data_IF_843024886330
#
_entry.id   IF_843024886330
#
_cell.length_a   1.000
_cell.length_b   1.000
_cell.length_c   1.000
_cell.angle_alpha   90.00
_cell.angle_beta   90.00
_cell.angle_gamma   90.00
#
_symmetry.space_group_name_H-M   'P 1'
#
loop_
_entity.id
_entity.type
_entity.pdbx_description
1 polymer ?
#
# COMPACT_ATOMS: atom_id res chain seq x y z
N UNK A 1 36.69 -16.33 -35.54
CA UNK A 1 35.59 -17.15 -34.96
C UNK A 1 35.12 -16.21 -33.32
N UNK A 2 34.47 -15.14 -33.99
CA UNK A 2 33.06 -14.36 -33.06
C UNK A 2 31.99 -15.50 -32.20
N UNK A 3 32.30 -15.79 -31.37
CA UNK A 3 30.85 -15.96 -30.29
C UNK A 3 30.66 -15.29 -28.82
N UNK A 4 29.28 -14.80 -28.31
CA UNK A 4 29.10 -13.98 -28.21
C UNK A 4 28.56 -14.31 -26.92
N UNK A 5 28.39 -12.93 -26.29
CA UNK A 5 27.05 -12.88 -24.98
C UNK A 5 27.28 -11.03 -25.12
N UNK A 6 26.35 -10.60 -25.14
CA UNK A 6 26.16 -9.48 -24.76
C UNK A 6 25.37 -9.90 -23.40
N UNK A 7 25.59 -8.77 -22.19
CA UNK A 7 25.56 -8.62 -21.13
C UNK A 7 23.77 -8.62 -21.08
N UNK A 8 23.16 -9.45 -20.08
CA UNK A 8 21.80 -10.01 -19.42
C UNK A 8 21.28 -8.49 -19.48
N UNK A 9 20.49 -7.99 -19.90
CA UNK A 9 19.61 -6.69 -19.39
C UNK A 9 18.81 -7.04 -17.95
N UNK A 10 19.06 -6.58 -16.96
CA UNK A 10 18.95 -6.95 -15.17
C UNK A 10 17.71 -6.09 -14.73
N UNK A 11 16.54 -6.62 -15.47
CA UNK A 11 15.21 -6.10 -14.65
C UNK A 11 14.10 -7.21 -15.96
N UNK A 12 14.39 -7.75 -16.68
CA UNK A 12 14.01 -8.57 -17.78
C UNK A 12 13.11 -9.80 -17.74
N UNK A 13 13.07 -10.25 -16.40
CA UNK A 13 12.71 -11.57 -15.68
C UNK A 13 11.20 -11.95 -15.20
N UNK A 14 10.70 -10.57 -14.94
CA UNK A 14 8.72 -10.51 -14.21
C UNK A 14 7.90 -10.95 -15.50
N UNK A 15 7.22 -11.27 -15.39
CA UNK A 15 6.57 -11.69 -16.71
C UNK A 15 5.71 -10.28 -17.64
N UNK A 16 5.86 -10.43 -18.48
CA UNK A 16 5.43 -9.27 -19.11
C UNK A 16 3.99 -8.39 -18.86
N UNK A 17 2.76 -9.57 -19.15
CA UNK A 17 1.69 -9.44 -18.35
C UNK A 17 1.37 -8.69 -17.27
N UNK A 18 1.95 -8.80 -16.12
CA UNK A 18 1.87 -7.53 -15.33
C UNK A 18 2.12 -6.34 -15.00
N UNK A 19 3.16 -6.07 -15.86
CA UNK A 19 4.51 -4.54 -15.82
C UNK A 19 3.11 -3.52 -16.26
N UNK A 20 2.52 -3.63 -16.66
CA UNK A 20 1.57 -2.43 -17.15
C UNK A 20 1.00 -1.89 -16.24
N UNK A 21 0.17 -3.14 -15.27
CA UNK A 21 -0.38 -2.61 -13.70
C UNK A 21 0.70 -2.12 -12.69
N UNK A 22 1.82 -2.52 -13.16
CA UNK A 22 2.69 -2.18 -11.90
C UNK A 22 2.63 -0.40 -12.21
N UNK A 23 3.01 0.09 -13.36
CA UNK A 23 3.06 1.10 -14.15
C UNK A 23 1.47 2.40 -13.76
N UNK A 24 0.93 1.70 -14.17
CA UNK A 24 -0.51 2.60 -14.11
C UNK A 24 -1.22 2.53 -13.07
N UNK A 25 -1.54 1.47 -12.13
CA UNK A 25 -2.52 1.08 -11.07
C UNK A 25 -2.00 3.05 -10.46
N UNK A 26 -3.28 3.21 -10.02
CA UNK A 26 -3.44 4.17 -8.97
C UNK A 26 -3.44 4.45 -8.13
N UNK A 27 -3.67 2.55 -7.65
CA UNK A 27 -3.90 1.97 -5.89
C UNK A 27 -3.43 0.65 -6.21
N UNK A 28 -2.30 0.02 -4.79
CA UNK A 28 -2.69 -1.04 -5.07
C UNK A 28 -2.15 -1.54 -3.84
N UNK A 29 -3.04 -2.25 -2.61
CA UNK A 29 -2.96 -2.84 -1.31
C UNK A 29 -1.56 -3.40 -0.80
N UNK A 30 -0.94 -2.66 -0.16
CA UNK A 30 0.35 -2.99 0.69
C UNK A 30 0.03 -3.30 2.47
N UNK A 31 0.22 -4.31 1.83
CA UNK A 31 0.27 -5.26 3.42
C UNK A 31 1.55 -6.00 4.39
N UNK A 32 1.53 -5.63 5.29
CA UNK A 32 2.80 -5.27 6.39
C UNK A 32 2.49 -6.23 7.61
N UNK A 33 3.45 -6.66 8.33
CA UNK A 33 3.15 -7.89 9.05
C UNK A 33 3.77 -6.85 10.48
N UNK A 34 2.50 -6.88 11.79
CA UNK A 34 3.14 -6.60 12.96
C UNK A 34 4.06 -7.28 13.75
N UNK A 35 4.39 -6.62 14.65
CA UNK A 35 5.63 -7.82 15.72
C UNK A 35 4.94 -9.00 16.21
N UNK A 36 3.89 -9.25 15.60
CA UNK A 36 3.13 -10.64 16.67
C UNK A 36 2.75 -11.28 15.25
N UNK A 37 3.63 -10.44 13.68
CA UNK A 37 3.14 -11.43 12.57
C UNK A 37 1.46 -11.13 12.12
N UNK A 38 0.61 -10.41 12.95
CA UNK A 38 -0.55 -10.05 12.09
C UNK A 38 -0.11 -8.99 11.00
N UNK A 39 -1.13 -9.82 9.90
CA UNK A 39 -1.17 -8.49 8.73
C UNK A 39 -1.79 -7.10 9.03
N UNK A 40 -1.32 -6.34 8.37
CA UNK A 40 -2.25 -4.78 8.34
C UNK A 40 -1.85 -4.29 6.83
N UNK A 41 -2.99 -4.35 6.14
CA UNK A 41 -3.16 -3.89 4.76
C UNK A 41 -3.94 -2.20 4.54
N UNK A 42 -2.79 -1.83 3.91
CA UNK A 42 -3.31 0.13 3.47
C UNK A 42 -3.37 -0.04 1.74
N UNK A 43 -4.44 0.23 0.95
CA UNK A 43 -4.32 1.10 -0.16
C UNK A 43 -3.46 2.19 -0.31
N UNK A 44 -2.12 2.23 -0.99
CA UNK A 44 -1.37 3.30 -1.61
C UNK A 44 -1.28 3.06 -2.50
N UNK A 45 -0.60 4.34 -3.47
CA UNK A 45 -0.45 4.19 -5.10
C UNK A 45 1.20 3.99 -5.24
N UNK A 46 1.20 2.55 -5.91
CA UNK A 46 2.38 1.83 -6.39
C UNK A 46 3.26 3.23 -7.41
N UNK A 47 4.70 2.54 -7.08
CA UNK A 47 5.37 3.09 -8.30
C UNK A 47 6.37 2.43 -9.04
N UNK A 48 6.49 2.43 -10.26
CA UNK A 48 7.91 1.65 -10.96
C UNK A 48 8.49 2.17 -12.37
N UNK A 49 8.90 2.13 -12.29
CA UNK A 49 10.33 2.77 -13.48
C UNK A 49 10.86 1.42 -13.96
N UNK A 50 10.38 1.60 -15.52
CA UNK A 50 10.91 0.43 -16.79
C UNK A 50 12.51 -0.07 -16.31
N UNK A 51 12.60 -1.11 -15.92
CA UNK A 51 13.83 -1.73 -15.95
C UNK A 51 13.86 -1.97 -14.55
N UNK A 52 13.24 -1.46 -13.37
CA UNK A 52 13.43 -0.69 -12.26
C UNK A 52 13.35 -2.87 -11.49
N UNK A 53 13.82 -3.41 -10.51
CA UNK A 53 14.20 -4.40 -9.78
C UNK A 53 13.05 -4.47 -8.56
N UNK A 54 12.41 -3.27 -8.56
CA UNK A 54 11.52 -3.05 -7.75
C UNK A 54 10.30 -2.72 -7.85
N UNK A 55 9.22 -2.48 -7.17
CA UNK A 55 7.81 -2.23 -7.19
C UNK A 55 7.54 -1.45 -6.11
N UNK A 56 7.33 -0.24 -5.96
CA UNK A 56 7.77 0.92 -4.81
C UNK A 56 6.69 1.17 -4.28
N UNK A 57 6.47 1.67 -2.66
CA UNK A 57 5.52 2.33 -2.45
C UNK A 57 5.95 3.66 -1.52
N UNK A 58 5.19 4.46 -0.67
CA UNK A 58 5.82 5.23 0.09
C UNK A 58 4.87 5.40 1.58
N UNK A 59 5.32 5.92 2.07
CA UNK A 59 5.00 6.46 3.15
C UNK A 59 4.78 7.57 4.08
N UNK A 60 3.89 8.18 4.69
CA UNK A 60 4.43 9.86 4.99
C UNK A 60 5.47 9.95 6.13
N UNK A 61 6.78 10.70 6.46
CA UNK A 61 7.50 10.83 7.32
C UNK A 61 6.54 11.06 8.95
N UNK A 62 5.72 11.79 8.80
CA UNK A 62 4.49 12.18 9.63
C UNK A 62 3.77 10.61 10.09
N UNK A 63 3.82 9.15 9.38
CA UNK A 63 2.95 7.93 10.04
C UNK A 63 3.56 7.16 9.19
N UNK A 64 5.01 6.78 9.73
CA UNK A 64 5.80 6.28 9.71
C UNK A 64 5.61 4.25 9.67
N UNK A 65 4.77 4.10 10.43
CA UNK A 65 4.60 2.83 10.70
C UNK A 65 4.33 1.66 9.84
N UNK A 66 4.25 1.97 8.64
CA UNK A 66 4.38 1.29 7.40
C UNK A 66 6.04 0.70 7.12
N UNK A 67 6.71 1.65 7.47
CA UNK A 67 8.23 1.80 6.98
C UNK A 67 8.58 0.98 8.29
N UNK A 68 8.79 1.60 9.48
CA UNK A 68 8.70 0.40 10.91
C UNK A 68 8.73 -0.99 11.18
N UNK A 69 6.75 -1.40 10.30
CA UNK A 69 7.12 -2.34 9.96
C UNK A 69 7.55 -3.46 8.96
N UNK A 70 7.89 -2.83 8.09
CA UNK A 70 8.50 -3.29 6.78
C UNK A 70 10.53 -3.31 7.08
N UNK A 71 10.87 -2.61 8.04
CA UNK A 71 12.16 -2.83 8.48
C UNK A 71 12.44 -3.61 9.33
N UNK A 72 11.27 -4.32 10.60
CA UNK A 72 11.55 -5.41 11.28
C UNK A 72 11.00 -6.55 10.56
N UNK A 73 10.16 -6.94 9.67
CA UNK A 73 10.14 -7.64 9.18
C UNK A 73 9.57 -7.16 7.76
N UNK A 74 11.08 -8.16 6.77
CA UNK A 74 11.17 -7.30 5.37
C UNK A 74 9.41 -8.64 4.30
N UNK A 75 9.30 -9.22 4.83
CA UNK A 75 8.34 -9.88 4.05
C UNK A 75 6.73 -9.12 4.37
N UNK A 76 6.52 -8.56 2.82
CA UNK A 76 5.68 -7.55 2.35
C UNK A 76 4.92 -8.22 1.30
N UNK A 77 3.79 -7.98 1.17
CA UNK A 77 2.91 -8.18 -0.35
C UNK A 77 2.38 -6.60 -0.77
N UNK A 78 2.24 -6.81 -2.30
CA UNK A 78 1.22 -5.80 -2.72
C UNK A 78 0.05 -6.53 -3.57
N UNK A 79 -1.07 -6.31 -3.42
CA UNK A 79 -2.04 -6.76 -4.04
C UNK A 79 -2.20 -5.71 -5.13
N UNK A 80 -2.51 -6.16 -6.24
CA UNK A 80 -3.17 -5.14 -7.27
C UNK A 80 -4.69 -5.89 -7.74
N UNK A 81 -5.44 -5.11 -6.93
CA UNK A 81 -6.86 -5.82 -7.26
C UNK A 81 -8.08 -4.76 -7.89
N UNK A 82 -7.40 -3.89 -7.48
CA UNK A 82 -8.40 -1.98 -7.93
C UNK A 82 -7.76 -1.59 -9.44
N UNK A 83 -8.57 -1.64 -10.53
CA UNK A 83 -8.05 -1.13 -12.00
C UNK A 83 -8.65 -0.16 -12.26
N UNK A 84 -8.96 0.20 -11.25
CA UNK A 84 -9.83 1.85 -11.38
C UNK A 84 -8.78 2.85 -11.58
N UNK A 85 -9.02 3.55 -12.93
CA UNK A 85 -8.35 4.69 -13.63
C UNK A 85 -6.75 3.83 -13.75
N UNK A 86 -6.77 3.28 -14.05
CA UNK A 86 -5.36 2.86 -14.81
C UNK A 86 -5.81 2.43 -16.63
N UNK A 87 -6.51 2.31 -16.75
CA UNK A 87 -6.84 2.54 -18.33
C UNK A 87 -6.48 1.36 -18.83
N UNK A 88 -6.10 -0.01 -18.04
CA UNK A 88 -6.01 -1.12 -18.64
C UNK A 88 -6.97 -1.71 -18.71
N UNK A 89 -7.73 -2.18 -20.46
CA UNK A 89 -8.69 -2.90 -20.74
C UNK A 89 -8.62 -4.37 -20.46
N UNK A 90 -9.47 -5.19 -19.43
CA UNK A 90 -9.59 -6.63 -19.23
C UNK A 90 -8.01 -7.20 -17.83
N UNK A 91 -7.71 -5.93 -17.30
CA UNK A 91 -6.83 -5.52 -16.26
C UNK A 91 -6.74 -7.41 -15.45
N UNK A 92 -5.00 -8.01 -14.71
CA UNK A 92 -4.91 -8.43 -13.75
C UNK A 92 -5.65 -8.45 -12.67
N UNK A 93 -6.15 -9.01 -11.97
CA UNK A 93 -5.59 -9.03 -10.34
C UNK A 93 -4.26 -10.10 -9.77
N UNK A 94 -3.13 -8.61 -9.48
CA UNK A 94 -1.35 -9.32 -9.32
C UNK A 94 -1.17 -9.37 -7.56
N UNK A 95 -1.28 -10.81 -7.24
CA UNK A 95 -0.43 -10.52 -6.22
C UNK A 95 1.08 -10.59 -6.11
N UNK A 96 1.76 -9.62 -5.31
CA UNK A 96 2.92 -9.61 -5.26
C UNK A 96 3.60 -10.19 -3.98
N UNK A 97 4.57 -11.14 -3.81
CA UNK A 97 5.09 -11.31 -2.25
C UNK A 97 6.55 -11.07 -2.45
N UNK A 98 6.67 -9.82 -1.72
CA UNK A 98 8.67 -9.82 -1.34
C UNK A 98 9.05 -9.36 -0.50
N UNK A 99 10.66 -8.89 -0.71
CA UNK A 99 11.16 -8.51 0.48
C UNK A 99 11.12 -6.88 0.33
N UNK A 100 10.53 -6.13 1.61
CA UNK A 100 10.98 -4.70 1.79
C UNK A 100 12.13 -4.08 1.47
N UNK A 101 13.05 -3.18 1.33
CA UNK A 101 13.63 -2.33 1.54
C UNK A 101 13.70 -0.87 2.00
N UNK A 102 13.61 -0.33 3.21
CA UNK A 102 12.85 1.00 3.35
C UNK A 102 14.31 2.01 3.00
N UNK A 103 13.88 3.14 2.45
CA UNK A 103 14.56 4.54 2.12
C UNK A 103 14.54 5.40 3.10
N UNK A 104 15.18 6.06 4.32
CA UNK A 104 14.55 7.04 4.49
C UNK A 104 16.13 8.02 5.23
N UNK A 105 17.70 7.44 4.83
CA UNK A 105 18.52 7.97 4.69
C UNK A 105 18.88 9.27 4.15
N UNK A 106 17.89 9.94 3.47
CA UNK A 106 18.00 10.73 2.50
C UNK A 106 16.46 11.57 2.27
N UNK A 107 16.06 12.11 3.03
CA UNK A 107 14.08 12.66 3.11
C UNK A 107 14.08 13.63 2.07
N UNK A 108 15.07 14.45 2.22
CA UNK A 108 15.04 15.28 0.57
C UNK A 108 14.85 14.75 -0.80
N UNK A 109 15.87 13.88 -0.70
CA UNK A 109 16.36 12.84 -2.06
C UNK A 109 14.60 12.19 -1.84
N UNK A 110 14.06 11.46 -1.61
CA UNK A 110 12.40 10.89 -1.13
C UNK A 110 11.80 12.06 -1.24
N UNK A 111 12.00 12.88 -0.75
CA UNK A 111 10.24 14.32 -1.26
C UNK A 111 10.66 14.70 -2.73
N UNK A 112 11.88 14.76 -3.47
CA UNK A 112 11.49 15.09 -4.83
C UNK A 112 11.44 14.11 -5.35
N UNK A 113 11.66 12.88 -4.82
CA UNK A 113 11.45 12.10 -5.95
C UNK A 113 9.63 11.57 -5.79
N UNK A 114 9.05 11.76 -4.72
CA UNK A 114 7.90 11.85 -4.33
C UNK A 114 7.03 13.24 -5.13
N UNK A 115 7.51 13.88 -5.13
CA UNK A 115 7.08 15.37 -5.91
C UNK A 115 7.37 14.66 -6.94
N UNK A 116 8.26 14.34 -8.09
CA UNK A 116 8.17 14.33 -9.25
C UNK A 116 7.11 13.72 -10.04
N UNK A 117 7.62 11.97 -9.15
CA UNK A 117 6.67 10.44 -9.44
C UNK A 117 5.04 10.96 -9.65
N UNK A 118 4.38 12.06 -8.29
CA UNK A 118 3.16 12.28 -8.26
C UNK A 118 2.64 12.96 -8.97
N UNK A 119 3.03 13.95 -9.84
CA UNK A 119 3.18 15.04 -10.54
C UNK A 119 2.42 14.00 -11.75
N UNK A 120 4.17 13.30 -11.84
CA UNK A 120 3.72 12.85 -13.65
C UNK A 120 2.42 11.52 -13.38
N UNK A 121 2.17 10.91 -11.83
CA UNK A 121 0.96 10.01 -12.27
C UNK A 121 -0.08 10.34 -11.90
N UNK A 122 -0.51 11.88 -11.62
CA UNK A 122 -1.51 12.27 -11.62
C UNK A 122 -1.37 13.99 -12.15
N UNK A 123 -1.21 14.05 -13.46
CA UNK A 123 -1.35 15.11 -13.86
C UNK A 123 -2.57 16.08 -13.76
N UNK A 124 -3.84 15.46 -13.79
CA UNK A 124 -5.06 16.23 -13.67
C UNK A 124 -5.39 16.44 -12.25
N UNK A 125 -4.87 16.15 -11.05
CA UNK A 125 -4.86 16.29 -9.81
C UNK A 125 -4.22 17.43 -9.64
N UNK A 126 -2.95 17.65 -10.06
CA UNK A 126 -2.10 18.42 -9.29
C UNK A 126 -1.99 19.94 -10.25
N UNK A 127 -2.51 19.75 -11.92
CA UNK A 127 -2.26 20.75 -12.69
C UNK A 127 -2.75 22.25 -12.27
N UNK A 128 -3.86 22.29 -11.72
CA UNK A 128 -4.53 23.41 -10.96
C UNK A 128 -3.97 23.90 -9.68
N UNK A 129 -3.17 23.57 -9.60
CA UNK A 129 -2.47 23.73 -7.80
C UNK A 129 -1.29 24.35 -8.03
N UNK A 130 -1.53 26.19 -7.38
CA UNK A 130 -0.86 26.84 -7.70
C UNK A 130 0.66 26.64 -6.49
N UNK A 131 1.95 26.38 -6.98
CA UNK A 131 3.14 25.71 -6.54
C UNK A 131 3.04 26.26 -4.87
N UNK A 132 2.66 27.35 -4.61
CA UNK A 132 3.05 27.92 -3.00
C UNK A 132 2.01 27.38 -2.29
N UNK A 133 1.28 26.61 -2.58
CA UNK A 133 -0.27 26.05 -1.70
C UNK A 133 0.48 24.42 -1.54
N UNK A 134 0.81 24.07 -2.57
CA UNK A 134 1.86 22.97 -2.53
C UNK A 134 3.28 22.56 -1.62
N UNK A 135 3.70 23.57 -1.83
CA UNK A 135 5.00 23.87 -0.77
C UNK A 135 4.52 24.28 0.90
N UNK A 136 3.55 24.26 0.90
CA UNK A 136 3.00 24.39 2.29
C UNK A 136 2.76 23.23 3.32
N UNK A 137 2.70 22.38 2.34
CA UNK A 137 1.84 20.83 2.49
C UNK A 137 3.24 19.86 2.67
N UNK A 138 3.92 20.90 3.32
CA UNK A 138 5.46 19.67 3.49
C UNK A 138 5.56 18.32 3.92
N UNK A 139 4.27 18.08 5.14
CA UNK A 139 4.02 17.08 5.80
C UNK A 139 3.42 16.28 5.18
N UNK A 140 2.65 16.01 3.67
CA UNK A 140 2.54 15.43 3.32
C UNK A 140 3.68 14.75 1.87
N UNK A 141 4.09 15.30 1.81
CA UNK A 141 5.42 15.74 0.55
C UNK A 141 6.90 14.84 0.92
N UNK A 142 6.90 14.93 2.01
CA UNK A 142 7.71 14.27 2.60
C UNK A 142 7.59 12.77 3.37
N UNK A 143 8.41 11.78 1.88
CA UNK A 143 7.76 10.37 1.90
C UNK A 143 9.49 9.62 2.53
N UNK A 144 8.66 8.50 3.12
CA UNK A 144 9.82 7.52 3.08
C UNK A 144 9.44 6.43 2.37
N UNK A 145 10.62 5.79 1.27
CA UNK A 145 9.99 5.24 0.59
C UNK A 145 10.05 3.68 0.71
N UNK A 146 9.23 2.38 0.52
CA UNK A 146 9.54 0.98 0.86
C UNK A 146 10.04 0.66 -0.68
N UNK A 147 11.30 0.03 -1.12
CA UNK A 147 11.17 -0.79 -1.74
C UNK A 147 10.77 -2.35 -2.08
N UNK A 148 10.12 -2.50 -2.89
CA UNK A 148 9.96 -4.15 -3.10
C UNK A 148 10.44 -4.78 -3.76
N UNK A 149 11.31 -6.15 -3.40
CA UNK A 149 11.78 -7.04 -4.58
C UNK A 149 10.89 -8.36 -4.12
N UNK A 150 10.41 -8.21 -5.50
CA UNK A 150 9.32 -9.55 -5.92
C UNK A 150 10.07 -10.36 -5.47
N UNK A 151 9.28 -11.60 -4.75
CA UNK A 151 9.98 -13.33 -4.59
C UNK A 151 8.83 -14.08 -5.62
N UNK A 152 7.56 -13.87 -5.30
CA UNK A 152 6.65 -14.58 -5.75
C UNK A 152 5.48 -13.37 -6.49
N UNK A 153 5.08 -13.81 -8.26
CA UNK A 153 3.74 -13.09 -8.60
C UNK A 153 2.86 -14.08 -9.33
N UNK A 154 1.85 -13.73 -8.75
CA UNK A 154 0.39 -14.68 -8.71
C UNK A 154 -0.11 -13.55 -9.53
N UNK A 155 -0.73 -13.57 -10.47
CA UNK A 155 -1.94 -13.38 -11.39
C UNK A 155 -3.25 -14.31 -11.92
N UNK A 156 -4.19 -13.14 -11.74
CA UNK A 156 -5.79 -14.24 -12.44
C UNK A 156 -5.89 -13.07 -13.46
N UNK A 157 -5.41 -13.50 -15.28
CA UNK A 157 -5.80 -13.21 -16.43
C UNK A 157 -7.42 -12.48 -16.21
N UNK A 158 -7.86 -11.32 -16.61
CA UNK A 158 -8.70 -11.08 -16.26
C UNK A 158 -9.55 -10.44 -15.04
N UNK A 159 -8.79 -10.65 -14.37
CA UNK A 159 -9.45 -10.54 -12.60
C UNK A 159 -10.19 -11.72 -12.43
N UNK A 160 -9.98 -12.71 -13.20
CA UNK A 160 -11.01 -14.28 -13.01
C UNK A 160 -10.39 -14.63 -11.79
N UNK A 161 -11.19 -14.56 -10.65
CA UNK A 161 -10.53 -15.34 -9.22
C UNK A 161 -11.15 -16.08 -8.84
N UNK A 162 -12.03 -16.66 -9.94
CA UNK A 162 -12.53 -18.40 -10.17
C UNK A 162 -11.95 -19.07 -10.87
N UNK A 163 -10.96 -18.79 -11.45
CA UNK A 163 -9.88 -19.20 -12.34
C UNK A 163 -8.58 -19.95 -11.59
N UNK A 164 -8.15 -20.51 -11.83
CA UNK A 164 -6.58 -21.07 -11.42
C UNK A 164 -5.69 -20.28 -11.72
N UNK A 165 -4.81 -19.64 -11.04
CA UNK A 165 -3.54 -18.45 -11.30
C UNK A 165 -2.39 -18.92 -11.95
N UNK A 166 -2.04 -17.74 -12.64
CA UNK A 166 -0.16 -17.99 -13.46
C UNK A 166 0.28 -17.54 -12.06
N UNK A 167 1.65 -18.58 -11.69
CA UNK A 167 2.77 -17.82 -11.34
C UNK A 167 3.67 -17.82 -11.99
N UNK A 168 4.66 -16.74 -10.76
CA UNK A 168 6.10 -16.61 -11.21
C UNK A 168 6.78 -16.72 -9.97
N UNK A 169 8.22 -17.12 -9.90
CA UNK A 169 8.99 -17.34 -8.63
C UNK A 169 10.73 -16.55 -8.97
N UNK A 170 10.91 -15.96 -8.43
CA UNK A 170 12.10 -15.20 -8.15
C UNK A 170 13.39 -16.53 -8.81
N UNK A 171 14.39 -16.45 -8.91
CA UNK A 171 15.82 -17.13 -8.93
C UNK A 171 15.78 -17.01 -7.37
N UNK A 172 16.32 -18.38 -6.90
CA UNK A 172 17.15 -18.46 -5.47
C UNK A 172 18.13 -17.26 -5.25
N UNK A 173 19.04 -17.04 -5.78
CA UNK A 173 19.31 -16.13 -6.00
C UNK A 173 19.14 -14.54 -5.48
N UNK A 174 17.89 -14.05 -6.06
CA UNK A 174 17.47 -12.82 -5.72
C UNK A 174 17.28 -12.34 -4.48
N UNK A 175 17.54 -11.19 -3.78
CA UNK A 175 17.78 -10.99 -2.84
C UNK A 175 17.53 -9.37 -2.49
N UNK A 176 17.03 -9.14 -1.48
CA UNK A 176 17.12 -7.53 -1.41
C UNK A 176 18.21 -7.15 -0.61
N UNK A 177 18.48 -5.57 -0.77
CA UNK A 177 19.48 -5.14 0.15
C UNK A 177 19.04 -4.77 1.45
N UNK A 178 19.86 -4.50 2.64
CA UNK A 178 19.50 -3.64 3.59
C UNK A 178 18.77 -2.61 3.77
N UNK A 179 17.46 -3.00 4.35
CA UNK A 179 17.04 -1.41 4.72
C UNK A 179 17.99 -0.29 5.50
N UNK A 180 17.80 1.46 5.31
CA UNK A 180 18.56 1.76 5.73
C UNK A 180 18.01 2.13 7.64
N UNK A 181 19.02 1.92 8.17
CA UNK A 181 18.99 1.99 9.60
C UNK A 181 17.85 2.05 10.40
N UNK A 182 17.30 1.59 11.79
CA UNK A 182 16.00 2.35 11.93
C UNK A 182 16.62 3.58 12.16
N UNK A 183 15.72 4.61 13.05
CA UNK A 183 15.62 5.62 13.41
C UNK A 183 15.84 5.52 14.74
N UNK A 184 16.54 6.18 15.81
CA UNK A 184 16.58 6.14 17.15
C UNK A 184 15.35 6.72 17.85
N UNK A 185 15.12 6.16 19.13
CA UNK A 185 14.29 6.24 20.20
C UNK A 185 12.72 5.63 19.62
N UNK A 186 11.55 5.99 20.72
CA UNK A 186 10.15 5.51 20.26
C UNK A 186 9.27 6.25 18.95
N UNK A 187 8.83 5.57 17.94
CA UNK A 187 7.78 6.25 17.13
C UNK A 187 6.89 6.99 18.01
N UNK A 188 6.70 8.36 17.63
CA UNK A 188 5.40 8.99 18.18
C UNK A 188 4.29 8.63 18.07
N UNK A 189 3.69 8.95 19.45
CA UNK A 189 2.19 8.23 19.47
C UNK A 189 1.05 8.01 18.29
N UNK A 190 0.39 7.49 18.20
CA UNK A 190 -0.68 7.60 17.40
C UNK A 190 -1.47 8.91 17.35
N UNK A 191 -1.35 9.44 16.02
CA UNK A 191 -1.69 11.20 15.85
C UNK A 191 -3.21 11.11 15.75
N UNK A 192 -3.72 9.81 15.34
CA UNK A 192 -5.25 9.89 14.55
C UNK A 192 -5.42 9.06 16.09
N UNK A 193 -6.84 8.98 17.21
CA UNK A 193 -7.54 7.95 17.27
C UNK A 193 -8.52 7.40 16.90
N UNK A 194 -8.39 5.98 16.98
CA UNK A 194 -9.80 4.66 15.97
C UNK A 194 -10.69 5.33 16.65
N UNK A 195 -11.73 4.61 15.83
CA UNK A 195 -13.10 4.95 16.39
C UNK A 195 -13.31 3.85 17.64
N UNK A 196 -14.43 4.52 18.99
CA UNK A 196 -14.05 3.72 20.35
C UNK A 196 -15.35 2.43 19.60
N UNK A 197 -16.33 2.63 18.82
CA UNK A 197 -16.66 1.15 18.63
C UNK A 197 -16.47 0.93 16.56
N UNK A 198 -16.20 -0.08 16.24
CA UNK A 198 -15.61 -0.43 15.08
C UNK A 198 -16.87 -0.19 14.10
N UNK A 199 -18.19 -0.62 15.20
CA UNK A 199 -19.48 -1.03 14.27
C UNK A 199 -20.11 0.51 13.97
N UNK A 200 -19.75 1.56 14.39
CA UNK A 200 -19.73 3.06 13.65
C UNK A 200 -19.39 2.65 12.34
N UNK A 201 -18.35 2.38 11.92
CA UNK A 201 -17.79 2.23 10.59
C UNK A 201 -18.39 1.18 9.94
N UNK A 202 -19.05 0.49 10.24
CA UNK A 202 -19.98 -0.67 9.42
C UNK A 202 -20.63 0.17 7.89
N UNK A 203 -21.61 0.85 8.37
CA UNK A 203 -21.98 1.57 6.96
C UNK A 203 -21.60 2.07 5.67
N UNK A 204 -20.22 2.60 5.92
CA UNK A 204 -18.96 3.12 5.36
C UNK A 204 -18.88 2.19 4.46
N UNK A 205 -17.73 0.88 5.12
CA UNK A 205 -17.57 -0.29 4.85
C UNK A 205 -18.36 -0.90 3.47
N UNK A 206 -19.98 -1.30 3.78
CA UNK A 206 -20.55 -1.62 3.31
C UNK A 206 -20.17 -0.95 1.28
N UNK A 207 -20.87 0.49 1.80
CA UNK A 207 -21.08 1.65 0.80
C UNK A 207 -19.31 1.09 -0.21
N UNK A 208 -17.84 1.27 0.07
CA UNK A 208 -17.12 1.35 -0.27
C UNK A 208 -16.96 -0.32 -1.00
N UNK A 209 -18.10 -1.59 -0.74
CA UNK A 209 -18.03 -2.70 -1.52
C UNK A 209 -17.28 -4.22 -0.75
N UNK A 210 -17.37 -4.36 -1.53
CA UNK A 210 -16.12 -5.66 -1.28
C UNK A 210 -14.79 -5.56 -1.06
N UNK A 211 -14.52 -6.27 0.41
CA UNK A 211 -13.17 -5.66 0.57
C UNK A 211 -11.65 -6.92 0.26
N UNK A 212 -10.55 -6.27 0.92
CA UNK A 212 -9.31 -7.07 0.44
C UNK A 212 -9.14 -8.00 1.90
N UNK A 213 -9.87 -8.87 2.13
CA UNK A 213 -9.16 -9.98 3.21
C UNK A 213 -7.26 -10.17 2.78
N UNK A 214 -6.97 -9.87 4.22
CA UNK A 214 -5.45 -10.19 4.65
C UNK A 214 -5.32 -11.51 5.85
N UNK A 215 -4.70 -12.01 5.55
CA UNK A 215 -4.89 -13.18 6.77
C UNK A 215 -2.75 -13.64 5.96
N UNK A 216 -1.98 -14.39 7.12
CA UNK A 216 -1.03 -14.95 6.73
C UNK A 216 -1.22 -16.40 6.35
N UNK A 217 -0.23 -16.56 5.22
CA UNK A 217 0.19 -17.62 4.52
C UNK A 217 0.90 -19.19 5.92
N UNK A 218 1.11 -19.89 5.23
CA UNK A 218 1.63 -21.25 5.96
C UNK A 218 3.33 -20.83 6.02
N UNK A 219 4.04 -20.18 5.04
CA UNK A 219 5.46 -19.98 5.13
C UNK A 219 5.50 -18.33 5.97
N UNK A 220 3.98 -17.94 6.49
CA UNK A 220 3.69 -16.31 7.58
C UNK A 220 4.09 -15.12 6.87
N UNK A 221 4.00 -15.63 5.36
CA UNK A 221 4.08 -14.03 4.67
C UNK A 221 2.55 -13.73 4.58
N UNK A 222 2.29 -12.21 4.51
CA UNK A 222 1.13 -11.47 4.73
C UNK A 222 0.57 -12.18 2.91
N UNK A 223 -0.89 -12.44 3.04
CA UNK A 223 -1.61 -13.12 2.14
C UNK A 223 -2.68 -12.20 1.78
N UNK A 224 -2.63 -10.75 1.30
CA UNK A 224 -3.90 -10.05 0.41
C UNK A 224 -4.67 -10.66 -0.03
N UNK A 225 -5.79 -10.64 -0.67
CA UNK A 225 -6.62 -11.33 -1.38
C UNK A 225 -7.75 -10.56 -1.44
N UNK A 226 -8.27 -10.60 -2.65
CA UNK A 226 -9.55 -9.59 -3.26
C UNK A 226 -10.61 -10.40 -3.00
N UNK A 227 -12.01 -10.02 -2.30
CA UNK A 227 -12.86 -10.89 -1.91
C UNK A 227 -14.16 -10.71 -3.02
N UNK A 228 -14.96 -11.91 -3.34
CA UNK A 228 -15.81 -11.96 -3.66
C UNK A 228 -17.51 -10.93 -3.36
N UNK A 229 -16.92 -10.41 -2.04
CA UNK A 229 -18.41 -9.75 -1.10
C UNK A 229 -18.06 -10.58 0.20
N UNK A 230 -18.74 -9.50 1.14
CA UNK A 230 -18.78 -9.30 2.29
C UNK A 230 -19.90 -9.34 2.79
N UNK A 231 -20.30 -9.68 4.05
CA UNK A 231 -21.87 -9.29 4.75
C UNK A 231 -21.19 -9.17 5.88
N UNK A 232 -22.05 -8.12 6.77
CA UNK A 232 -21.70 -7.70 7.90
C UNK A 232 -22.47 -8.81 8.90
N UNK A 233 -21.94 -9.07 10.21
CA UNK A 233 -22.66 -9.71 10.88
C UNK A 233 -22.42 -9.05 12.17
N UNK A 234 -22.57 -9.63 13.92
CA UNK A 234 -23.23 -9.33 14.60
C UNK A 234 -21.46 -8.41 15.55
N UNK A 235 -20.94 -10.00 14.79
CA UNK A 235 -19.46 -9.65 15.66
C UNK A 235 -18.46 -9.18 14.61
N UNK A 236 -18.94 -9.26 13.38
CA UNK A 236 -17.93 -8.89 12.26
C UNK A 236 -18.44 -8.85 10.64
N UNK A 237 -17.43 -9.76 9.96
CA UNK A 237 -18.02 -9.94 8.56
C UNK A 237 -17.98 -11.67 8.00
N UNK A 238 -18.70 -11.85 7.30
CA UNK A 238 -19.08 -13.25 6.32
C UNK A 238 -17.87 -12.83 5.32
N UNK A 239 -16.88 -13.18 4.70
CA UNK A 239 -16.03 -12.71 3.90
C UNK A 239 -16.20 -14.06 2.45
N UNK A 240 -16.78 -13.98 1.40
CA UNK A 240 -16.75 -14.85 0.57
C UNK A 240 -15.36 -14.06 -0.59
N UNK A 241 -14.71 -16.09 -0.70
CA UNK A 241 -13.42 -16.18 -1.05
C UNK A 241 -13.74 -16.74 -2.80
N UNK A 242 -12.38 -16.62 -3.71
CA UNK A 242 -12.73 -17.44 -4.61
C UNK A 242 -11.85 -19.18 -4.36
N UNK A 243 -12.10 -19.97 -5.15
CA UNK A 243 -11.98 -21.49 -4.60
C UNK A 243 -10.54 -21.47 -4.39
N UNK A 244 -9.37 -20.54 -5.04
CA UNK A 244 -7.77 -20.89 -5.72
C UNK A 244 -7.61 -20.29 -3.91
N UNK A 245 -8.22 -20.17 -2.72
CA UNK A 245 -7.93 -19.93 -1.31
C UNK A 245 -7.87 -20.54 -0.48
N UNK A 246 -6.97 -21.11 0.43
CA UNK A 246 -7.52 -21.51 1.68
C UNK A 246 -7.08 -20.84 2.34
N UNK A 247 -8.02 -20.52 3.43
CA UNK A 247 -7.67 -19.66 4.34
C UNK A 247 -7.98 -20.48 6.11
N UNK A 248 -6.03 -20.81 6.39
CA UNK A 248 -6.35 -21.73 7.30
C UNK A 248 -6.97 -20.97 9.02
N UNK A 249 -7.02 -19.96 8.79
CA UNK A 249 -7.76 -18.50 9.81
C UNK A 249 -6.21 -18.20 10.73
N UNK A 250 -6.66 -17.60 11.81
CA UNK A 250 -5.77 -16.34 12.20
C UNK A 250 -5.91 -14.99 12.29
N UNK A 251 -4.96 -14.52 12.93
CA UNK A 251 -5.13 -13.29 12.56
C UNK A 251 -5.51 -12.47 11.25
N UNK A 252 -6.59 -11.44 10.95
CA UNK A 252 -6.86 -10.87 9.82
C UNK A 252 -7.24 -9.46 10.12
N UNK A 253 -6.94 -8.65 8.43
CA UNK A 253 -7.23 -7.51 8.51
C UNK A 253 -7.93 -7.34 6.96
N UNK A 254 -9.43 -6.53 7.19
CA UNK A 254 -10.59 -6.48 6.30
C UNK A 254 -9.83 -4.98 5.87
N UNK A 255 -10.06 -4.47 4.16
CA UNK A 255 -9.40 -3.47 3.84
C UNK A 255 -10.90 -2.94 2.80
N UNK A 256 -11.48 -2.02 3.35
CA UNK A 256 -12.41 -1.74 1.88
C UNK A 256 -12.14 -0.36 2.03
N UNK A 257 -11.85 -0.27 0.87
CA UNK A 257 -11.44 1.01 0.51
C UNK A 257 -12.01 1.67 -1.49
N UNK A 258 -11.91 2.88 -1.89
CA UNK A 258 -12.20 3.20 -2.94
C UNK A 258 -11.63 4.52 -3.95
N UNK A 259 -11.98 4.56 -4.50
CA UNK A 259 -11.67 6.01 -5.22
C UNK A 259 -12.03 6.27 -6.77
N UNK A 260 -12.42 7.32 -7.35
CA UNK A 260 -12.79 7.75 -8.53
C UNK A 260 -11.54 7.74 -9.76
N UNK A 261 -11.89 7.63 -10.61
CA UNK A 261 -10.67 6.99 -11.91
C UNK A 261 -10.07 8.28 -12.15
N UNK A 262 -10.13 9.70 -11.78
CA UNK A 262 -9.48 10.96 -11.67
C UNK A 262 -8.13 10.89 -10.62
N UNK A 263 -8.36 9.87 -9.51
CA UNK A 263 -7.76 10.32 -8.09
C UNK A 263 -8.21 11.22 -7.63
N UNK A 264 -9.07 11.75 -7.72
CA UNK A 264 -9.61 13.22 -7.20
C UNK A 264 -9.64 12.61 -5.41
N UNK A 265 -10.06 11.49 -5.03
CA UNK A 265 -9.98 11.58 -3.65
C UNK A 265 -9.67 10.01 -3.28
N UNK A 266 -9.93 9.46 -2.01
CA UNK A 266 -9.82 8.65 -1.93
C UNK A 266 -10.34 7.79 -0.36
N UNK A 267 -10.92 7.15 -0.03
CA UNK A 267 -11.55 6.44 1.16
C UNK A 267 -11.24 4.83 1.26
N UNK A 268 -11.07 4.85 2.73
CA UNK A 268 -10.83 3.33 3.03
C UNK A 268 -11.37 3.64 4.16
N UNK A 269 -11.82 2.12 5.06
CA UNK A 269 -12.56 1.60 6.41
C UNK A 269 -11.33 0.11 6.62
N UNK A 270 -10.63 0.28 7.65
CA UNK A 270 -9.94 -0.92 8.01
C UNK A 270 -10.44 -1.28 9.27
N UNK A 271 -10.65 -2.56 8.96
CA UNK A 271 -10.71 -3.49 10.23
C UNK A 271 -9.56 -4.33 10.90
N UNK A 272 -9.30 -4.69 12.30
CA UNK A 272 -8.47 -5.86 12.26
C UNK A 272 -9.28 -6.95 13.50
N UNK A 273 -8.94 -8.63 12.93
CA UNK A 273 -9.37 -9.45 14.18
C UNK A 273 -9.04 -10.54 13.30
N UNK A 274 -9.79 -11.61 13.58
CA UNK A 274 -9.77 -12.78 13.55
C UNK A 274 -10.18 -13.55 12.22
N UNK A 275 -9.40 -14.46 11.48
CA UNK A 275 -10.44 -14.92 10.36
C UNK A 275 -10.51 -16.73 11.23
N UNK A 276 -11.71 -17.24 10.49
CA UNK A 276 -12.27 -18.56 10.87
C UNK A 276 -12.63 -19.08 9.25
N UNK A 277 -11.77 -20.30 8.86
CA UNK A 277 -12.51 -21.01 7.52
C UNK A 277 -13.97 -20.58 7.46
N UNK A 278 -15.12 -20.99 6.90
CA UNK A 278 -16.72 -21.39 6.61
C UNK A 278 -16.66 -22.11 4.83
N UNK A 279 -17.43 -22.62 4.86
CA UNK A 279 -17.79 -23.51 3.72
C UNK A 279 -17.52 -22.19 2.47
N UNK A 280 -18.01 -21.19 2.06
CA UNK A 280 -17.88 -20.62 1.10
C UNK A 280 -17.02 -19.01 1.41
N UNK A 281 -15.94 -19.32 2.06
CA UNK A 281 -15.29 -18.42 2.60
C UNK A 281 -14.22 -17.95 3.86
N UNK A 282 -14.71 -17.17 4.84
CA UNK A 282 -14.25 -16.72 6.00
C UNK A 282 -15.13 -15.77 6.63
N UNK A 283 -14.74 -16.18 8.05
CA UNK A 283 -16.12 -15.52 9.33
C UNK A 283 -14.95 -14.72 9.74
N UNK A 284 -14.93 -13.71 9.96
CA UNK A 284 -13.62 -12.48 10.13
C UNK A 284 -14.27 -11.97 11.62
N UNK A 285 -14.57 -12.35 13.06
CA UNK A 285 -14.47 -11.40 14.05
C UNK A 285 -13.91 -10.27 14.05
N UNK A 286 -14.40 -9.06 14.41
CA UNK A 286 -13.77 -7.68 14.32
C UNK A 286 -13.36 -7.42 15.66
N UNK A 287 -12.07 -7.04 15.84
CA UNK A 287 -11.61 -6.63 17.37
C UNK A 287 -11.69 -5.41 17.65
N UNK A 288 -11.66 -4.53 16.20
CA UNK A 288 -11.41 -2.89 16.13
C UNK A 288 -11.19 -2.40 14.49
N UNK A 289 -11.84 -0.93 14.79
CA UNK A 289 -10.95 -0.62 13.35
C UNK A 289 -9.61 0.47 13.89
N UNK A 290 -8.97 0.11 12.53
CA UNK A 290 -8.00 1.40 12.97
C UNK A 290 -8.20 2.77 12.43
N UNK A 291 -7.32 3.49 12.90
CA UNK A 291 -7.23 5.39 12.42
C UNK A 291 -7.17 5.66 11.50
N UNK A 292 -8.36 5.93 10.41
CA UNK A 292 -8.72 5.94 9.09
C UNK A 292 -8.25 7.44 8.41
N UNK A 293 -7.33 7.53 7.65
CA UNK A 293 -7.21 9.02 7.08
C UNK A 293 -7.76 8.83 5.23
N UNK A 294 -8.81 9.79 5.37
CA UNK A 294 -9.54 9.65 3.99
C UNK A 294 -10.20 10.73 3.25
N UNK A 295 -9.60 11.16 2.40
CA UNK A 295 -9.94 12.60 1.42
C UNK A 295 -11.15 12.47 0.62
N UNK A 296 -12.25 12.09 1.26
CA UNK A 296 -13.46 12.03 0.64
C UNK A 296 -13.59 13.60 -0.56
N UNK A 297 -14.69 13.13 -1.65
CA UNK A 297 -14.91 14.06 -2.68
C UNK A 297 -14.88 15.47 -2.03
N UNK A 298 -14.72 16.21 -3.07
CA UNK A 298 -14.70 17.84 -2.77
C UNK A 298 -13.79 18.64 -2.40
N UNK A 299 -13.28 19.80 -3.27
CA UNK A 299 -11.92 20.34 -3.13
C UNK A 299 -12.26 21.53 -1.70
N UNK A 300 -13.14 22.02 -1.35
CA UNK A 300 -13.12 22.64 0.04
C UNK A 300 -12.78 21.85 1.01
N UNK A 301 -13.72 20.39 0.97
CA UNK A 301 -13.30 19.58 2.38
C UNK A 301 -12.27 19.09 2.25
N UNK A 302 -11.59 18.72 0.99
CA UNK A 302 -10.10 18.38 1.08
C UNK A 302 -9.15 19.50 1.74
N UNK A 303 -9.37 20.63 1.14
CA UNK A 303 -8.72 21.86 1.42
C UNK A 303 -8.49 22.08 3.09
N UNK A 304 -9.64 22.23 3.60
CA UNK A 304 -9.95 21.94 5.37
C UNK A 304 -9.00 20.64 5.46
N UNK A 305 -9.42 19.88 5.50
CA UNK A 305 -8.76 18.52 5.93
C UNK A 305 -7.28 18.60 5.85
N UNK A 306 -6.49 19.22 4.77
CA UNK A 306 -5.09 19.59 4.31
C UNK A 306 -4.61 20.52 5.31
N UNK A 307 -5.07 21.19 5.66
CA UNK A 307 -4.92 22.45 6.50
C UNK A 307 -5.25 22.12 7.92
N UNK A 308 -5.96 21.57 8.75
CA UNK A 308 -6.42 21.02 9.53
C UNK A 308 -4.78 19.68 10.39
N UNK A 309 -4.84 19.05 9.12
CA UNK A 309 -3.66 17.88 9.46
C UNK A 309 -2.51 18.44 9.59
N UNK A 310 -2.49 19.78 8.50
CA UNK A 310 -1.05 20.09 8.63
C UNK A 310 -0.90 20.84 9.54
N UNK A 311 -1.43 21.39 10.24
CA UNK A 311 -1.70 21.89 11.87
C UNK A 311 -1.00 20.89 13.19
N UNK A 312 -1.85 19.75 12.82
CA UNK A 312 -1.54 18.41 13.69
C UNK A 312 -0.52 17.83 13.24
N UNK A 313 -0.15 17.58 12.45
CA UNK A 313 0.89 16.37 12.36
C UNK A 313 2.83 17.70 11.99
N UNK A 314 2.39 19.24 11.73
CA UNK A 314 4.01 19.81 11.81
C UNK A 314 5.00 19.02 13.07
N UNK A 315 4.29 19.36 14.49
CA UNK A 315 5.63 18.95 15.55
C UNK A 315 5.51 17.67 14.87
N UNK A 316 4.83 16.37 14.40
CA UNK A 316 5.59 15.49 14.68
C UNK A 316 6.21 15.06 13.07
N UNK A 317 6.41 15.79 12.41
CA UNK A 317 7.73 16.42 11.11
C UNK A 317 8.51 16.31 11.68
N UNK A 318 8.59 17.32 12.11
CA UNK A 318 9.97 18.12 13.28
C UNK A 318 10.40 17.06 14.47
N UNK A 319 9.21 16.37 14.99
CA UNK A 319 9.85 15.18 15.17
C UNK A 319 10.98 13.60 14.65
N UNK A 320 9.99 13.35 13.63
CA UNK A 320 10.62 12.08 13.05
C UNK A 320 11.69 12.71 12.22
N UNK A 321 12.10 14.28 11.47
CA UNK A 321 13.55 14.29 10.96
C UNK A 321 14.47 14.41 12.20
N UNK A 322 14.06 15.01 13.55
CA UNK A 322 15.06 14.80 14.32
C UNK A 322 15.63 13.51 15.10
N UNK A 323 14.66 12.81 14.99
CA UNK A 323 14.62 11.19 14.94
C UNK A 323 15.74 10.59 13.99
N UNK A 324 16.02 11.20 12.95
CA UNK A 324 16.95 10.99 11.53
C UNK A 324 17.92 11.37 11.44
N UNK A 325 18.17 12.14 12.38
CA UNK A 325 19.49 13.73 11.73
C UNK A 325 19.63 13.93 10.67
N UNK A 326 17.83 14.55 10.17
CA UNK A 326 17.68 15.36 8.88
C UNK A 326 17.23 16.44 8.59
N UNK A 327 17.11 17.85 8.51
CA UNK A 327 16.21 18.68 8.25
C UNK A 327 15.09 18.03 7.86
N UNK A 328 13.65 19.21 8.50
CA UNK A 328 12.74 18.97 7.25
C UNK A 328 12.92 19.00 6.13
N UNK A 329 12.41 18.47 4.89
CA UNK A 329 12.55 18.20 3.73
C UNK A 329 11.52 19.53 3.01
N UNK A 330 11.77 20.14 1.92
CA UNK A 330 11.14 21.55 1.19
C UNK A 330 10.37 20.64 -0.20
N UNK A 331 9.16 20.82 -0.32
CA UNK A 331 8.94 20.31 -1.56
C UNK A 331 9.12 20.96 -2.61
N UNK A 332 10.17 20.60 -3.38
CA UNK A 332 10.60 21.40 -4.86
C UNK A 332 10.01 20.94 -6.13
N UNK A 333 10.22 22.09 -7.06
CA UNK A 333 9.32 21.88 -8.22
C UNK A 333 10.26 21.27 -8.71
N UNK A 334 10.20 19.84 -9.71
CA UNK A 334 10.59 19.48 -10.53
C UNK A 334 11.42 20.53 -11.04
N UNK A 335 12.53 20.18 -12.00
CA UNK A 335 13.37 20.97 -13.03
C UNK A 335 12.93 20.02 -14.34
#
# INVERSE_FOLDING_TARGET
MLSPSAPAVPGADWPTAVLPLFERALTCEYASLTRTGAPITWPVTPFHEPGARTVDVSTGVTYPSKAERARRDPRVALLFSDPTGSGITDAPTVLVQGLATVRDADLQAGTDRYVRRSLAKFPQVFAKHPWFVLRRQTWYWSRIWIEVTPLKIIWWPGGRLDAEPVRWSASPAVTAPPSDPAPPGAAPRAWTRPPADWRSQVPRAVRLGAPVLTVGDAEGWPLPLRSLGAEPTRDGFLVRTGPGFSVAGGPACLTFHGHPADFAGQENVVFVGTAAPVSDGVHVTVRRALADFSLPGGRIRQACTFLTNGRALAPRLAGETARRGQPIPLARRPR
#
